data_IF_035898088311
#
_entry.id   IF_035898088311
#
_cell.length_a   1.000
_cell.length_b   1.000
_cell.length_c   1.000
_cell.angle_alpha   90.00
_cell.angle_beta   90.00
_cell.angle_gamma   90.00
#
_symmetry.space_group_name_H-M   'P 1'
#
loop_
_entity.id
_entity.type
_entity.pdbx_description
1 polymer ?
#
# COMPACT_ATOMS: atom_id res chain seq x y z
N UNK A 1 -0.20 2.75 15.87
CA UNK A 1 1.00 1.98 14.69
C UNK A 1 1.82 1.45 16.00
N UNK A 2 1.52 0.66 16.72
CA UNK A 2 2.59 0.41 17.59
C UNK A 2 4.16 -0.45 16.45
N UNK A 3 5.34 0.27 16.84
CA UNK A 3 6.20 -0.77 16.56
C UNK A 3 6.50 -1.95 17.52
N UNK A 4 5.65 -2.90 17.08
CA UNK A 4 6.29 -3.91 18.23
C UNK A 4 7.68 -4.71 18.28
N UNK A 5 8.60 -4.56 19.38
CA UNK A 5 9.61 -4.34 18.95
C UNK A 5 9.92 -5.76 19.22
N UNK A 6 10.41 -6.83 18.76
CA UNK A 6 10.69 -8.43 19.34
C UNK A 6 11.31 -8.36 20.45
N UNK A 7 11.91 -7.45 21.55
CA UNK A 7 12.80 -7.23 22.67
C UNK A 7 11.61 -6.44 24.35
N UNK A 8 11.55 -7.43 25.01
CA UNK A 8 10.78 -6.97 26.09
C UNK A 8 11.94 -5.64 26.76
N UNK A 9 11.70 -4.31 26.46
CA UNK A 9 12.29 -3.03 27.19
C UNK A 9 12.24 -2.94 28.69
N UNK A 10 12.98 -2.72 29.65
CA UNK A 10 12.33 -2.99 30.76
C UNK A 10 11.80 -1.45 31.28
N UNK A 11 10.54 -1.66 31.84
CA UNK A 11 9.91 -0.26 31.99
C UNK A 11 10.25 0.72 32.87
N UNK A 12 11.48 0.21 33.27
CA UNK A 12 12.24 0.74 34.53
C UNK A 12 12.90 1.74 34.06
N UNK A 13 13.31 1.53 32.47
CA UNK A 13 14.40 2.41 32.12
C UNK A 13 13.98 4.43 31.86
N UNK A 14 14.61 4.89 32.04
CA UNK A 14 14.13 6.82 31.92
C UNK A 14 14.26 6.44 30.02
N UNK A 15 14.58 6.13 29.61
CA UNK A 15 14.58 6.03 27.52
C UNK A 15 13.24 5.05 27.87
N UNK A 16 13.10 4.53 28.04
CA UNK A 16 11.57 3.48 27.70
C UNK A 16 10.12 4.70 28.35
N UNK A 17 10.59 5.02 29.39
CA UNK A 17 9.44 6.39 29.40
C UNK A 17 9.27 7.31 28.74
N UNK A 18 10.60 7.71 28.36
CA UNK A 18 10.77 8.88 27.03
C UNK A 18 9.94 8.79 25.63
N UNK A 19 10.60 7.27 25.54
CA UNK A 19 9.81 6.60 24.46
C UNK A 19 8.22 6.63 24.24
N UNK A 20 7.91 6.26 25.52
CA UNK A 20 6.36 6.07 25.58
C UNK A 20 5.67 6.99 25.01
N UNK A 21 5.96 8.09 26.04
CA UNK A 21 5.31 9.54 26.16
C UNK A 21 5.57 9.71 24.29
N UNK A 22 6.88 9.62 23.95
CA UNK A 22 6.78 10.32 22.46
C UNK A 22 5.26 9.69 21.33
N UNK A 23 5.82 8.48 21.63
CA UNK A 23 4.72 7.24 20.93
C UNK A 23 3.54 7.99 21.24
N UNK A 24 2.72 8.12 22.24
CA UNK A 24 1.20 7.94 22.43
C UNK A 24 1.51 10.08 22.02
N UNK A 25 1.93 10.88 22.19
CA UNK A 25 2.45 12.23 21.83
C UNK A 25 1.90 11.90 19.70
N UNK A 26 3.18 11.40 19.32
CA UNK A 26 2.48 11.13 18.50
C UNK A 26 1.48 10.14 17.77
N UNK A 27 1.30 9.40 18.21
CA UNK A 27 -0.39 8.89 18.11
C UNK A 27 -1.58 9.70 18.27
N UNK A 28 -1.84 10.34 19.28
CA UNK A 28 -2.42 11.92 19.63
C UNK A 28 -2.44 12.78 18.07
N UNK A 29 -1.44 12.96 17.74
CA UNK A 29 -1.22 14.20 16.77
C UNK A 29 -1.83 13.35 14.98
N UNK A 30 -1.74 11.56 14.94
CA UNK A 30 -2.05 11.05 14.02
C UNK A 30 -3.31 10.85 13.77
N UNK A 31 -3.88 10.36 15.42
CA UNK A 31 -5.53 10.29 15.49
C UNK A 31 -6.42 11.77 15.19
N UNK A 32 -5.70 12.88 15.58
CA UNK A 32 -6.36 14.58 15.34
C UNK A 32 -6.19 14.57 13.32
N UNK A 33 -5.31 13.66 12.91
CA UNK A 33 -5.60 14.10 11.31
C UNK A 33 -6.45 12.82 10.62
N UNK A 34 -6.96 11.58 11.47
CA UNK A 34 -8.08 11.02 11.10
C UNK A 34 -8.64 11.44 10.31
N UNK A 35 -9.51 12.54 10.45
CA UNK A 35 -11.00 12.66 10.17
C UNK A 35 -11.11 13.83 8.82
N UNK A 36 -9.84 14.25 8.67
CA UNK A 36 -9.41 15.63 7.32
C UNK A 36 -9.36 14.75 6.20
N UNK A 37 -9.68 13.66 5.30
CA UNK A 37 -9.74 12.92 4.78
C UNK A 37 -9.15 13.98 3.36
N UNK A 38 -9.88 14.65 3.30
CA UNK A 38 -10.10 15.60 1.84
C UNK A 38 -8.72 16.34 1.85
N UNK A 39 -8.27 17.03 2.96
CA UNK A 39 -7.59 17.63 2.96
C UNK A 39 -5.90 16.50 3.13
N UNK A 40 -5.60 15.17 3.37
CA UNK A 40 -4.98 15.01 2.98
C UNK A 40 -4.55 14.35 2.04
N UNK A 41 -5.31 13.63 0.81
CA UNK A 41 -5.32 13.20 -0.19
C UNK A 41 -5.03 14.52 -1.46
N UNK A 42 -5.21 15.65 -1.43
CA UNK A 42 -4.91 16.95 -1.15
C UNK A 42 -3.09 17.32 -1.19
N UNK A 43 -3.04 17.17 0.07
CA UNK A 43 -1.97 17.42 0.43
C UNK A 43 -0.90 16.08 -0.52
N UNK A 44 -1.18 14.56 -0.30
CA UNK A 44 -0.26 13.81 -0.86
C UNK A 44 -0.52 14.29 -2.02
N UNK A 45 -1.23 14.22 -3.03
CA UNK A 45 -1.57 14.95 -4.71
C UNK A 45 -0.26 15.80 -4.56
N UNK A 46 -0.44 16.91 -4.07
CA UNK A 46 0.32 18.35 -4.21
C UNK A 46 2.25 17.77 -3.74
N UNK A 47 2.43 16.86 -2.79
CA UNK A 47 3.33 16.25 -2.73
C UNK A 47 4.27 15.10 -3.80
N UNK A 48 3.43 14.16 -4.41
CA UNK A 48 3.63 13.69 -5.54
C UNK A 48 3.65 14.04 -6.75
N UNK A 49 3.20 15.34 -6.97
CA UNK A 49 2.96 16.66 -8.00
C UNK A 49 4.52 16.89 -7.85
N UNK A 50 5.17 17.40 -6.65
CA UNK A 50 6.55 18.25 -6.55
C UNK A 50 7.57 17.03 -6.92
N UNK A 51 7.35 15.70 -6.41
CA UNK A 51 8.14 14.58 -6.74
C UNK A 51 8.13 14.33 -8.35
N UNK A 52 7.12 14.55 -8.88
CA UNK A 52 7.01 14.13 -10.24
C UNK A 52 7.63 15.08 -11.19
N UNK A 53 7.53 16.76 -10.97
CA UNK A 53 8.17 17.90 -11.08
C UNK A 53 9.44 18.08 -11.28
N UNK A 54 9.96 17.65 -10.24
CA UNK A 54 11.49 17.29 -9.45
C UNK A 54 12.26 15.98 -10.35
N UNK A 55 11.81 15.25 -10.72
CA UNK A 55 12.72 14.36 -11.65
C UNK A 55 12.16 14.58 -13.18
N UNK A 56 10.64 14.91 -13.42
CA UNK A 56 10.85 15.93 -15.27
C UNK A 56 11.77 16.58 -15.21
N UNK A 57 11.89 18.05 -14.42
CA UNK A 57 13.00 19.05 -14.22
C UNK A 57 14.46 18.60 -14.43
N UNK A 58 15.04 17.59 -13.36
CA UNK A 58 15.76 16.92 -13.20
C UNK A 58 16.50 15.90 -14.20
N UNK A 59 15.77 15.36 -14.69
CA UNK A 59 15.78 14.35 -15.42
C UNK A 59 16.76 13.31 -15.28
N UNK A 60 17.00 12.72 -14.50
CA UNK A 60 17.22 12.07 -13.12
C UNK A 60 16.33 11.33 -12.23
N UNK A 61 17.37 10.41 -11.32
CA UNK A 61 16.61 9.54 -10.37
C UNK A 61 15.27 8.55 -10.47
N UNK A 62 15.68 7.82 -12.18
CA UNK A 62 14.70 7.09 -12.51
C UNK A 62 14.73 5.91 -11.81
N UNK A 63 15.47 5.35 -11.03
CA UNK A 63 15.55 4.01 -10.18
C UNK A 63 14.47 4.72 -9.43
N UNK A 64 14.74 5.52 -8.39
CA UNK A 64 13.71 5.77 -7.08
C UNK A 64 12.15 6.42 -7.79
N UNK A 65 12.36 6.85 -8.46
CA UNK A 65 10.67 6.89 -9.38
C UNK A 65 10.20 5.76 -9.89
N UNK A 66 10.85 4.90 -10.29
CA UNK A 66 10.06 3.36 -10.84
C UNK A 66 10.12 2.60 -9.43
N UNK A 67 11.06 2.19 -8.44
CA UNK A 67 10.88 1.84 -6.65
C UNK A 67 9.85 2.42 -6.92
N UNK A 68 9.27 3.60 -6.36
CA UNK A 68 8.00 4.73 -5.66
C UNK A 68 6.80 4.27 -6.61
N UNK A 69 6.90 3.88 -7.93
CA UNK A 69 6.00 3.52 -8.46
C UNK A 69 5.46 2.09 -8.13
N UNK A 70 6.08 1.15 -8.59
CA UNK A 70 5.93 0.14 -7.69
C UNK A 70 5.36 -0.38 -6.31
N UNK A 71 6.48 0.34 -5.65
CA UNK A 71 5.30 0.65 -4.17
C UNK A 71 4.29 0.92 -3.91
N UNK A 72 3.76 2.44 -4.96
CA UNK A 72 2.58 2.86 -4.80
C UNK A 72 1.59 1.63 -5.73
N UNK A 73 2.01 0.65 -6.23
CA UNK A 73 1.09 0.01 -7.19
C UNK A 73 1.04 -1.28 -6.25
N UNK A 74 2.02 -1.48 -5.33
CA UNK A 74 1.89 -2.79 -4.30
C UNK A 74 0.92 -2.45 -3.41
N UNK A 75 0.78 -0.71 -2.90
CA UNK A 75 -0.51 -0.56 -1.61
C UNK A 75 -1.76 -0.52 -2.95
N UNK A 76 -1.84 -0.41 -3.80
CA UNK A 76 -2.92 -0.21 -4.16
C UNK A 76 -3.73 -1.78 -4.50
N UNK A 77 -2.91 -2.63 -4.75
CA UNK A 77 -3.45 -4.29 -4.62
C UNK A 77 -3.57 -4.25 -3.45
N UNK A 78 -2.80 -3.82 -2.62
CA UNK A 78 -3.06 -4.20 -0.90
C UNK A 78 -4.44 -3.96 -0.46
N UNK A 79 -4.91 -2.74 -1.00
CA UNK A 79 -5.97 -1.77 -0.89
C UNK A 79 -7.34 -2.59 -1.55
N UNK A 80 -6.74 -3.05 -2.78
CA UNK A 80 -7.98 -3.82 -3.64
C UNK A 80 -8.32 -5.33 -3.26
N UNK A 81 -7.43 -5.50 -2.55
CA UNK A 81 -7.19 -7.22 -1.72
C UNK A 81 -8.41 -7.48 -0.76
N UNK A 82 -8.98 -8.33 -0.71
CA UNK A 82 -9.97 -8.63 0.76
C UNK A 82 -9.01 -8.88 2.13
N UNK A 83 -9.29 -8.80 3.44
CA UNK A 83 -8.88 -9.26 4.64
C UNK A 83 -8.35 -10.72 4.58
N UNK A 84 -9.78 -11.40 4.00
CA UNK A 84 -9.80 -12.82 4.60
C UNK A 84 -9.54 -13.85 2.56
N UNK A 85 -8.54 -13.96 2.70
CA UNK A 85 -7.62 -15.42 2.91
C UNK A 85 -6.32 -16.21 3.15
N UNK A 86 -6.02 -16.75 3.41
CA UNK A 86 -4.76 -17.55 3.25
C UNK A 86 -4.11 -17.81 1.75
N UNK A 87 -4.86 -18.79 1.93
CA UNK A 87 -5.15 -19.09 -0.24
C UNK A 87 -4.68 -18.18 -0.95
N UNK A 88 -5.67 -17.13 -1.32
CA UNK A 88 -5.57 -16.34 -2.01
C UNK A 88 -4.49 -15.26 -2.16
N UNK A 89 -3.90 -14.88 -0.85
CA UNK A 89 -2.50 -14.23 -0.66
C UNK A 89 -1.49 -15.16 -1.29
N UNK A 90 -1.51 -16.50 -0.66
CA UNK A 90 -0.62 -17.40 -1.30
C UNK A 90 -0.51 -17.54 -3.02
N UNK A 91 -1.71 -17.76 -3.45
CA UNK A 91 -2.18 -17.42 -5.10
C UNK A 91 -1.55 -16.33 -5.65
N UNK A 92 -1.99 -15.46 -5.06
CA UNK A 92 -0.99 -13.67 -5.58
C UNK A 92 0.34 -13.85 -5.55
N UNK A 93 0.48 -14.56 -4.61
CA UNK A 93 2.16 -14.16 -4.13
C UNK A 93 3.13 -15.32 -5.00
N UNK A 94 2.30 -16.46 -5.33
CA UNK A 94 2.83 -17.68 -5.71
C UNK A 94 3.06 -17.10 -7.52
N UNK A 95 2.12 -16.64 -7.78
CA UNK A 95 1.97 -16.34 -9.45
C UNK A 95 3.01 -15.09 -9.66
N UNK A 96 3.08 -13.88 -8.47
CA UNK A 96 4.08 -12.67 -9.13
C UNK A 96 5.56 -13.49 -8.55
N UNK A 97 6.17 -14.05 -7.94
CA UNK A 97 6.96 -15.39 -8.12
C UNK A 97 7.17 -15.68 -9.87
N UNK A 98 6.42 -15.79 -10.12
CA UNK A 98 6.48 -17.16 -11.29
C UNK A 98 7.13 -16.24 -12.27
N UNK A 99 6.74 -14.99 -12.29
CA UNK A 99 7.27 -13.88 -13.31
C UNK A 99 8.46 -12.93 -12.64
N UNK A 100 9.67 -13.42 -12.40
CA UNK A 100 10.57 -13.43 -12.06
C UNK A 100 11.55 -12.63 -10.78
N UNK A 101 10.54 -13.25 -9.57
CA UNK A 101 11.14 -12.77 -8.17
C UNK A 101 11.14 -13.71 -7.66
N UNK A 102 12.66 -13.83 -7.48
CA UNK A 102 12.52 -15.25 -6.09
C UNK A 102 12.78 -14.81 -4.73
N UNK A 103 11.78 -15.67 -3.87
CA UNK A 103 12.27 -16.03 -2.48
C UNK A 103 11.21 -17.45 -2.18
N UNK A 104 11.90 -18.33 -2.14
CA UNK A 104 12.02 -19.48 -1.87
C UNK A 104 10.73 -20.25 -0.72
N UNK A 105 10.65 -21.34 -1.05
CA UNK A 105 9.38 -22.59 -0.46
C UNK A 105 7.71 -22.54 -0.15
N UNK A 106 7.49 -23.44 -0.51
CA UNK A 106 6.81 -24.22 0.68
C UNK A 106 4.85 -23.69 0.41
N UNK A 107 4.45 -25.08 -0.58
CA UNK A 107 3.38 -25.84 -0.50
C UNK A 107 1.88 -25.12 -0.24
N UNK A 108 0.91 -25.61 -0.86
CA UNK A 108 -0.13 -26.29 -0.94
C UNK A 108 -1.27 -26.16 -0.26
N UNK A 109 -2.48 -26.32 -1.52
CA UNK A 109 -4.15 -26.27 -0.53
C UNK A 109 -5.44 -25.89 -1.11
N UNK A 110 -6.22 -26.33 -1.70
CA UNK A 110 -7.91 -26.30 -2.65
C UNK A 110 -8.77 -25.98 -1.54
N UNK A 111 -9.40 -25.42 -1.35
CA UNK A 111 -10.76 -24.72 -0.99
C UNK A 111 -11.84 -24.73 -1.70
N UNK A 112 -12.94 -25.25 -2.33
CA UNK A 112 -14.13 -24.96 -3.26
C UNK A 112 -14.93 -24.58 -1.94
N UNK A 113 -15.57 -23.79 -1.39
CA UNK A 113 -17.61 -23.82 -1.02
C UNK A 113 -18.05 -22.04 -1.04
N UNK A 114 -19.35 -22.16 -1.48
CA UNK A 114 -20.35 -21.25 -0.62
C UNK A 114 -20.35 -19.97 -1.04
N UNK A 115 -21.33 -19.50 -2.01
CA UNK A 115 -21.93 -18.18 -2.03
C UNK A 115 -22.27 -17.59 -0.64
N UNK A 116 -21.52 -17.19 0.31
CA UNK A 116 -21.97 -16.26 1.18
C UNK A 116 -20.97 -14.85 1.10
N UNK A 117 -22.25 -13.87 0.87
CA UNK A 117 -21.64 -12.44 0.83
C UNK A 117 -20.55 -11.89 2.16
N UNK A 118 -19.13 -11.68 2.20
CA UNK A 118 -18.40 -11.76 2.99
C UNK A 118 -18.59 -10.02 2.88
N UNK A 119 -18.59 -9.48 3.81
CA UNK A 119 -18.81 -8.00 3.79
C UNK A 119 -17.00 -7.49 3.66
N UNK A 120 -16.89 -6.70 2.91
CA UNK A 120 -15.30 -6.34 2.05
C UNK A 120 -14.65 -5.86 3.28
N UNK A 121 -14.03 -6.26 4.00
CA UNK A 121 -13.31 -5.65 5.08
C UNK A 121 -12.09 -5.57 4.65
N UNK A 122 -11.61 -3.99 3.27
CA UNK A 122 -10.51 -4.08 3.13
C UNK A 122 -8.96 -4.31 3.71
N UNK A 123 -7.95 -5.16 3.24
CA UNK A 123 -6.75 -5.49 4.10
C UNK A 123 -5.91 -4.48 4.41
N UNK A 124 -6.19 -3.29 3.90
CA UNK A 124 -5.52 -1.96 4.15
C UNK A 124 -6.40 -0.86 4.01
N UNK A 125 -6.77 -0.47 5.45
CA UNK A 125 -7.25 1.09 5.65
C UNK A 125 -6.92 2.04 4.81
N UNK A 126 -7.65 2.95 4.19
CA UNK A 126 -7.16 3.71 3.56
C UNK A 126 -6.51 5.07 4.12
N UNK A 127 -6.81 5.03 5.75
CA UNK A 127 -6.03 6.21 6.51
C UNK A 127 -4.28 5.39 6.16
N UNK A 128 -4.31 4.32 6.44
CA UNK A 128 -2.34 3.49 6.55
C UNK A 128 -2.23 3.67 4.71
N UNK A 129 -3.02 3.29 3.83
CA UNK A 129 -2.43 3.32 2.40
C UNK A 129 -2.04 4.97 2.40
N UNK A 130 -2.84 5.96 2.71
CA UNK A 130 -2.37 7.52 2.63
C UNK A 130 -1.50 7.65 3.29
N UNK A 131 -0.90 7.03 4.73
CA UNK A 131 0.29 7.57 5.56
C UNK A 131 1.19 6.92 4.72
N UNK A 132 1.48 5.44 4.60
CA UNK A 132 3.03 5.09 3.83
C UNK A 132 2.91 5.50 2.42
N UNK A 133 1.64 5.77 1.89
CA UNK A 133 2.40 6.13 0.15
C UNK A 133 2.91 7.83 0.48
N UNK A 134 2.08 8.23 1.89
CA UNK A 134 3.14 9.76 1.53
C UNK A 134 4.42 9.96 2.29
N UNK A 135 4.79 8.44 3.41
CA UNK A 135 5.45 8.47 3.72
C UNK A 135 7.03 8.39 2.70
N UNK A 136 6.55 7.30 1.56
CA UNK A 136 7.13 6.97 0.74
C UNK A 136 7.81 8.00 -0.29
N UNK A 137 7.07 8.38 -0.52
CA UNK A 137 6.75 10.09 -1.88
C UNK A 137 7.73 11.11 -0.83
N UNK A 138 7.33 11.07 0.06
CA UNK A 138 8.37 12.13 0.95
C UNK A 138 9.89 11.48 1.25
N UNK A 139 9.87 10.37 1.14
CA UNK A 139 11.51 9.93 1.38
C UNK A 139 11.65 9.68 0.16
N UNK A 140 11.14 9.43 -1.26
CA UNK A 140 11.44 9.06 -2.34
C UNK A 140 11.88 10.62 -3.20
N UNK A 141 11.00 11.96 -2.45
CA UNK A 141 12.03 13.02 -2.81
C UNK A 141 12.78 13.20 -2.08
N UNK A 142 12.95 13.16 -0.36
CA UNK A 142 14.59 13.31 -0.10
C UNK A 142 15.72 12.70 -0.47
N UNK A 143 15.74 11.42 -1.31
CA UNK A 143 16.62 10.91 -1.96
C UNK A 143 16.65 11.53 -3.44
N UNK A 144 16.15 12.09 -4.07
CA UNK A 144 15.63 12.92 -5.22
C UNK A 144 16.54 14.03 -4.70
N UNK A 145 17.37 14.41 -4.02
CA UNK A 145 18.10 15.83 -3.84
C UNK A 145 19.79 15.25 -3.55
N UNK A 146 19.75 13.94 -3.40
CA UNK A 146 21.42 13.28 -3.80
C UNK A 146 21.70 13.12 -4.71
N UNK A 147 22.92 13.23 -5.09
CA UNK A 147 23.25 13.13 -6.59
C UNK A 147 23.40 11.56 -6.27
N UNK A 148 24.25 11.05 -5.36
CA UNK A 148 24.53 9.56 -5.16
C UNK A 148 23.91 8.56 -5.60
N UNK A 149 22.44 8.73 -5.16
CA UNK A 149 21.34 7.81 -5.85
C UNK A 149 20.43 7.94 -7.18
N UNK A 150 21.47 8.92 -7.85
CA UNK A 150 21.61 9.15 -8.99
C UNK A 150 22.48 8.24 -9.91
N UNK A 151 21.06 7.20 -10.32
CA UNK A 151 22.49 6.03 -11.39
C UNK A 151 22.04 5.80 -12.73
N UNK A 152 22.89 6.31 -13.76
CA UNK A 152 22.46 6.39 -14.91
C UNK A 152 21.59 5.03 -15.66
N UNK A 153 20.31 5.32 -15.99
CA UNK A 153 19.66 3.65 -16.27
C UNK A 153 18.69 4.14 -17.47
N UNK A 154 18.27 3.25 -18.81
CA UNK A 154 17.78 3.38 -19.78
C UNK A 154 16.09 3.74 -19.16
N UNK A 155 16.24 4.95 -18.92
CA UNK A 155 14.65 4.90 -18.26
C UNK A 155 13.29 4.28 -19.39
N UNK A 156 13.25 4.50 -20.54
CA UNK A 156 12.29 4.21 -21.40
C UNK A 156 12.36 2.71 -20.83
N UNK A 157 13.04 1.77 -21.01
CA UNK A 157 12.81 0.49 -20.71
C UNK A 157 12.25 0.33 -19.67
N UNK A 158 12.30 0.79 -18.87
CA UNK A 158 11.69 0.62 -16.72
C UNK A 158 10.43 1.09 -16.77
N UNK A 159 10.17 2.57 -17.52
CA UNK A 159 8.47 3.06 -18.16
C UNK A 159 7.85 1.47 -18.55
N UNK A 160 8.40 1.20 -19.70
CA UNK A 160 7.55 -0.13 -20.84
C UNK A 160 7.48 -1.37 -19.63
N UNK A 161 8.80 -1.83 -19.02
CA UNK A 161 8.47 -2.73 -17.77
C UNK A 161 7.31 -2.34 -16.58
N UNK A 162 7.57 -1.00 -16.46
CA UNK A 162 6.30 -0.53 -14.98
C UNK A 162 5.03 -0.64 -15.72
N UNK A 163 5.11 -0.20 -17.52
CA UNK A 163 3.30 -0.16 -17.86
C UNK A 163 2.90 -1.39 -18.25
N UNK A 164 3.96 -2.77 -18.87
CA UNK A 164 3.28 -4.17 -18.96
C UNK A 164 3.07 -4.71 -17.14
N UNK A 165 3.77 -4.42 -16.49
CA UNK A 165 3.54 -4.84 -14.92
C UNK A 165 2.52 -4.28 -14.68
N UNK A 166 1.94 -2.88 -14.51
CA UNK A 166 1.07 -2.52 -14.29
C UNK A 166 -0.27 -2.73 -14.80
N UNK A 167 0.04 -2.83 -16.37
CA UNK A 167 -1.41 -3.33 -16.77
C UNK A 167 -1.79 -4.96 -16.31
N UNK A 168 -0.57 -6.08 -16.73
CA UNK A 168 -1.15 -7.09 -16.19
C UNK A 168 -1.76 -7.56 -14.72
N UNK A 169 -1.35 -7.11 -13.67
CA UNK A 169 -1.09 -6.80 -12.37
C UNK A 169 -2.49 -6.53 -11.64
N UNK A 170 -3.06 -4.97 -12.58
CA UNK A 170 -4.66 -5.17 -12.59
C UNK A 170 -5.68 -5.28 -13.48
N UNK A 171 -5.19 -6.30 -14.16
CA UNK A 171 -6.10 -6.54 -15.23
C UNK A 171 -6.59 -7.97 -14.30
N UNK A 172 -5.20 -8.83 -13.73
CA UNK A 172 -5.17 -10.21 -13.18
C UNK A 172 -6.39 -9.89 -11.75
N UNK A 173 -6.00 -9.03 -10.86
CA UNK A 173 -6.88 -8.31 -9.69
C UNK A 173 -8.14 -7.85 -10.53
N UNK A 174 -8.62 -7.33 -11.42
CA UNK A 174 -10.16 -7.32 -11.76
C UNK A 174 -10.95 -8.62 -12.35
N UNK A 175 -10.13 -9.55 -12.94
CA UNK A 175 -10.52 -10.67 -13.02
C UNK A 175 -10.66 -11.67 -11.76
N UNK A 176 -9.25 -11.54 -10.96
CA UNK A 176 -10.33 -11.93 -9.59
C UNK A 176 -11.34 -11.34 -8.77
N UNK A 177 -11.46 -10.10 -8.84
CA UNK A 177 -12.46 -9.70 -8.38
C UNK A 177 -13.79 -10.10 -8.58
N UNK A 178 -13.47 -10.05 -10.12
CA UNK A 178 -15.19 -10.48 -10.61
C UNK A 178 -15.68 -11.98 -10.22
N UNK A 179 -14.10 -12.80 -10.61
CA UNK A 179 -14.38 -14.76 -10.07
C UNK A 179 -14.77 -14.65 -8.68
N UNK A 180 -14.00 -13.95 -7.96
CA UNK A 180 -14.33 -14.24 -6.51
C UNK A 180 -15.58 -12.92 -6.05
N UNK A 181 -16.77 -12.02 -6.64
CA UNK A 181 -17.59 -11.27 -6.73
C UNK A 181 -17.47 -10.58 -5.47
N UNK A 182 -15.76 -10.00 -5.64
CA UNK A 182 -16.07 -8.60 -4.38
C UNK A 182 -15.93 -7.49 -5.03
N UNK A 183 -16.63 -6.77 -4.55
CA UNK A 183 -16.59 -5.22 -5.12
C UNK A 183 -16.13 -3.76 -4.19
N UNK A 184 -14.80 -3.15 -4.25
CA UNK A 184 -13.99 -2.70 -2.98
C UNK A 184 -14.95 -1.07 -3.26
N UNK A 185 -16.35 -1.08 -3.98
CA UNK A 185 -17.10 0.01 -3.85
C UNK A 185 -18.39 -0.57 -3.26
N UNK A 186 -19.50 -0.17 -2.99
CA UNK A 186 -20.93 -0.41 -2.37
C UNK A 186 -21.69 0.19 -3.70
N UNK A 187 -21.32 0.21 -4.49
CA UNK A 187 -22.19 0.70 -5.51
C UNK A 187 -23.52 0.01 -6.30
N UNK A 188 -24.66 -0.29 -5.03
CA UNK A 188 -25.19 -1.10 -5.91
C UNK A 188 -26.45 -1.57 -4.82
N UNK A 189 -25.86 -1.31 -3.50
CA UNK A 189 -26.54 -2.65 -2.75
C UNK A 189 -28.17 -1.48 -2.35
N UNK A 190 -29.21 -1.75 -2.30
CA UNK A 190 -30.29 -1.36 -2.09
C UNK A 190 -30.23 -1.21 -0.53
N UNK A 191 -30.47 -0.22 0.07
CA UNK A 191 -30.45 -0.15 1.87
C UNK A 191 -31.24 -0.21 2.62
N UNK A 192 -32.31 -1.19 2.75
CA UNK A 192 -33.13 -1.64 3.40
C UNK A 192 -33.79 -0.27 4.69
N UNK A 193 -34.95 0.10 3.49
CA UNK A 193 -35.03 0.77 5.52
C UNK A 193 -35.89 0.06 6.61
N UNK A 194 -35.42 0.30 7.45
CA UNK A 194 -35.42 -0.19 8.67
C UNK A 194 -36.98 0.01 8.87
N UNK A 195 -37.83 0.09 8.92
CA UNK A 195 -39.33 -0.03 9.58
C UNK A 195 -39.38 0.07 10.98
N UNK A 196 -38.95 1.33 11.63
CA UNK A 196 -39.74 0.63 13.02
C UNK A 196 -40.54 0.52 13.00
N UNK A 197 -40.62 -0.49 14.27
CA UNK A 197 -41.93 -1.31 15.04
C UNK A 197 -42.09 -0.55 16.39
#
# INVERSE_FOLDING_TARGET
MAIELPFEIPKNNPVYETYSKVCVTYQEYIDRIVPHTIERWIGFGVLLCVFLIRIFIGQGWYIICYALGIYLLNLFLAFLTPKFDPSLEQEMKNESIEEGIQDDEGEGGSGKDGDEFRPFIRRLPEFKFWYNATRATFLGLVLSIFEITDIPVFWPILLMYFIILFTLTMRKQIQHMIKYKYLPFDLGKTRYRRTAV
#
